data_IF_100769076256
#
_entry.id   IF_100769076256
#
_cell.length_a   1.000
_cell.length_b   1.000
_cell.length_c   1.000
_cell.angle_alpha   90.00
_cell.angle_beta   90.00
_cell.angle_gamma   90.00
#
_symmetry.space_group_name_H-M   'P 1'
#
loop_
_entity.id
_entity.type
_entity.pdbx_description
1 polymer ?
#
# COMPACT_ATOMS: atom_id res chain seq x y z
N UNK A 1 -5.41 -9.46 60.71
CA UNK A 1 -4.35 -8.97 59.40
C UNK A 1 -3.89 -10.05 58.59
N UNK A 2 -3.25 -10.44 57.69
CA UNK A 2 -2.91 -11.87 56.85
C UNK A 2 -3.92 -12.19 55.99
N UNK A 3 -4.32 -11.96 55.08
CA UNK A 3 -4.91 -12.64 53.90
C UNK A 3 -5.34 -12.14 52.02
N UNK A 4 -4.09 -10.82 52.28
CA UNK A 4 -4.32 -9.88 50.89
C UNK A 4 -3.22 -10.66 49.84
N UNK A 5 -2.36 -10.51 50.73
CA UNK A 5 -0.92 -10.75 49.66
C UNK A 5 -0.55 -12.10 49.18
N UNK A 6 -1.24 -13.32 48.75
CA UNK A 6 -1.67 -14.18 48.10
C UNK A 6 -2.15 -14.11 46.42
N UNK A 7 -3.23 -13.14 46.33
CA UNK A 7 -3.75 -13.20 45.09
C UNK A 7 -3.45 -12.05 43.80
N UNK A 8 -2.17 -11.68 44.83
CA UNK A 8 -1.37 -10.64 43.31
C UNK A 8 -0.30 -11.80 42.87
N UNK A 9 0.22 -12.94 43.30
CA UNK A 9 1.20 -13.47 42.81
C UNK A 9 0.66 -14.74 41.64
N UNK A 10 -0.68 -14.59 41.50
CA UNK A 10 -0.81 -15.76 40.33
C UNK A 10 -1.34 -14.98 39.77
N UNK A 11 -1.52 -13.93 39.21
CA UNK A 11 -1.91 -12.72 37.97
C UNK A 11 -0.61 -12.55 37.00
N UNK A 12 0.43 -12.82 37.48
CA UNK A 12 1.92 -12.76 37.26
C UNK A 12 2.49 -13.91 35.89
N UNK A 13 1.89 -15.05 36.54
CA UNK A 13 2.03 -15.75 35.69
C UNK A 13 1.66 -16.10 34.65
N UNK A 14 0.73 -15.86 34.08
CA UNK A 14 0.29 -15.85 32.89
C UNK A 14 0.22 -14.76 31.53
N UNK A 15 1.37 -14.72 31.61
CA UNK A 15 1.69 -13.28 30.50
C UNK A 15 2.84 -13.31 29.97
N UNK A 16 3.51 -14.75 30.62
CA UNK A 16 4.74 -15.13 29.40
C UNK A 16 4.74 -16.43 28.78
N UNK A 17 3.17 -17.11 28.30
CA UNK A 17 3.25 -18.01 27.12
C UNK A 17 2.65 -17.33 26.53
N UNK A 18 2.41 -16.81 24.99
CA UNK A 18 3.22 -17.34 23.75
C UNK A 18 4.29 -16.41 22.72
N UNK A 19 5.10 -16.52 23.31
CA UNK A 19 6.42 -16.22 22.76
C UNK A 19 6.92 -17.14 21.50
N UNK A 20 6.86 -18.44 21.72
CA UNK A 20 7.77 -19.57 21.70
C UNK A 20 7.05 -20.16 20.44
N UNK A 21 5.96 -19.50 19.84
CA UNK A 21 5.69 -19.95 18.39
C UNK A 21 6.00 -19.55 16.75
N UNK A 22 7.21 -19.15 16.91
CA UNK A 22 8.18 -18.60 16.17
C UNK A 22 9.77 -19.11 15.56
N UNK A 23 9.40 -20.89 15.28
CA UNK A 23 10.08 -21.64 14.27
C UNK A 23 9.69 -22.36 13.44
N UNK A 24 8.40 -22.35 13.29
CA UNK A 24 7.59 -23.22 12.09
C UNK A 24 7.74 -22.72 11.03
N UNK A 25 8.63 -23.42 10.28
CA UNK A 25 8.95 -22.85 8.94
C UNK A 25 7.93 -22.73 7.80
N UNK A 26 7.95 -22.31 6.82
CA UNK A 26 6.40 -21.78 6.14
C UNK A 26 6.31 -23.21 5.04
N UNK A 27 4.75 -23.88 5.74
CA UNK A 27 4.66 -24.94 4.33
C UNK A 27 4.83 -24.78 2.89
N UNK A 28 4.99 -25.69 1.69
CA UNK A 28 5.18 -25.87 0.97
C UNK A 28 3.95 -24.99 -0.08
N UNK A 29 2.74 -25.53 0.36
CA UNK A 29 1.38 -24.21 0.06
C UNK A 29 1.69 -23.07 -0.21
N UNK A 30 2.26 -22.33 1.51
CA UNK A 30 2.35 -20.93 1.78
C UNK A 30 3.84 -20.60 1.20
N UNK A 31 4.70 -21.10 0.86
CA UNK A 31 6.08 -20.79 -0.11
C UNK A 31 5.30 -20.76 -1.54
N UNK A 32 4.61 -21.22 -1.93
CA UNK A 32 4.20 -21.23 -3.43
C UNK A 32 3.05 -20.41 -3.52
N UNK A 33 2.46 -19.87 -2.55
CA UNK A 33 1.15 -18.84 -2.61
C UNK A 33 2.23 -17.47 -2.38
N UNK A 34 2.96 -17.77 -1.70
CA UNK A 34 3.61 -15.97 -1.44
C UNK A 34 4.70 -16.04 -2.99
N UNK A 35 5.46 -17.11 -3.35
CA UNK A 35 6.42 -16.94 -4.62
C UNK A 35 5.40 -16.25 -5.72
N UNK A 36 4.42 -17.15 -5.98
CA UNK A 36 3.22 -16.49 -6.92
C UNK A 36 2.86 -15.11 -6.39
N UNK A 37 2.73 -14.83 -5.04
CA UNK A 37 2.36 -13.26 -5.14
C UNK A 37 3.54 -12.50 -5.37
N UNK A 38 5.06 -12.94 -4.85
CA UNK A 38 5.95 -11.97 -5.19
C UNK A 38 6.30 -12.11 -7.06
N UNK A 39 6.35 -12.85 -7.57
CA UNK A 39 6.41 -12.94 -9.11
C UNK A 39 5.41 -12.33 -9.85
N UNK A 40 4.20 -12.12 -9.28
CA UNK A 40 3.11 -11.26 -9.90
C UNK A 40 3.84 -9.75 -9.39
N UNK A 41 3.57 -9.46 -8.43
CA UNK A 41 4.24 -8.02 -8.14
C UNK A 41 5.67 -7.78 -9.08
N UNK A 42 6.34 -8.54 -9.06
CA UNK A 42 7.74 -8.05 -9.85
C UNK A 42 7.51 -7.95 -11.02
N UNK A 43 5.86 -8.57 -12.12
CA UNK A 43 5.86 -8.39 -13.45
C UNK A 43 4.98 -6.56 -13.27
N UNK A 44 4.50 -5.92 -12.30
CA UNK A 44 4.43 -4.83 -12.42
C UNK A 44 5.48 -4.45 -12.38
N UNK A 45 6.21 -4.21 -11.34
CA UNK A 45 7.50 -3.60 -11.33
C UNK A 45 8.91 -3.30 -12.90
N UNK A 46 8.31 -4.51 -13.64
CA UNK A 46 9.51 -4.83 -14.47
C UNK A 46 8.45 -3.57 -15.61
N UNK A 47 7.19 -3.83 -15.63
CA UNK A 47 6.06 -3.14 -16.60
C UNK A 47 6.47 -1.83 -16.72
N UNK A 48 6.36 -1.22 -14.80
CA UNK A 48 6.94 0.21 -14.68
C UNK A 48 8.22 0.84 -15.16
N UNK A 49 9.32 0.44 -15.12
CA UNK A 49 10.64 0.39 -16.03
C UNK A 49 10.48 0.53 -17.03
N UNK A 50 10.33 -0.50 -17.92
CA UNK A 50 9.74 -0.51 -19.52
C UNK A 50 9.37 1.02 -19.87
N UNK A 51 7.85 1.23 -19.13
CA UNK A 51 7.40 1.70 -19.84
C UNK A 51 6.16 0.93 -20.13
N UNK A 52 4.68 1.52 -19.46
CA UNK A 52 3.60 0.76 -19.64
C UNK A 52 2.59 1.86 -19.62
N UNK A 53 1.71 1.71 -20.54
CA UNK A 53 0.57 2.22 -20.30
C UNK A 53 -0.89 1.83 -19.51
N UNK A 54 -1.50 2.92 -19.41
CA UNK A 54 -2.37 2.79 -17.96
C UNK A 54 -3.56 1.28 -17.81
N UNK A 55 -3.91 0.89 -19.26
CA UNK A 55 -4.67 -0.08 -19.18
C UNK A 55 -3.68 -1.60 -18.83
N UNK A 56 -2.56 -1.34 -19.58
CA UNK A 56 -1.68 -2.48 -19.37
C UNK A 56 -1.52 -2.88 -17.98
N UNK A 57 -1.11 -1.05 -16.91
CA UNK A 57 -0.80 -1.24 -15.46
C UNK A 57 -2.08 -1.69 -15.02
N UNK A 58 -3.09 -1.38 -15.30
CA UNK A 58 -4.26 -1.86 -14.44
C UNK A 58 -4.34 -3.28 -14.89
N UNK A 59 -4.59 -4.41 -15.76
CA UNK A 59 -4.66 -5.61 -15.97
C UNK A 59 -3.65 -6.31 -15.03
N UNK A 60 -2.41 -5.68 -15.05
CA UNK A 60 -0.73 -5.92 -13.55
C UNK A 60 -1.54 -6.08 -12.77
N UNK A 61 -1.84 -4.56 -12.03
CA UNK A 61 -2.51 -4.48 -10.61
C UNK A 61 -3.72 -5.86 -10.55
N UNK A 62 -4.52 -5.89 -11.64
CA UNK A 62 -5.80 -6.96 -10.70
C UNK A 62 -5.13 -8.44 -10.56
N UNK A 63 -4.52 -9.10 -11.50
CA UNK A 63 -3.61 -9.86 -11.44
C UNK A 63 -2.54 -9.99 -10.53
N UNK A 64 -2.28 -9.21 -9.71
CA UNK A 64 -1.42 -9.37 -9.10
C UNK A 64 -1.93 -9.71 -7.52
N UNK A 65 -3.51 -8.20 -7.37
CA UNK A 65 -3.85 -8.85 -6.06
C UNK A 65 -4.84 -10.08 -6.14
N UNK A 66 -4.80 -10.65 -6.54
CA UNK A 66 -5.48 -12.05 -6.97
C UNK A 66 -4.48 -12.70 -6.22
N UNK A 67 -3.35 -12.96 -6.58
CA UNK A 67 -2.12 -13.05 -5.68
C UNK A 67 -1.70 -13.63 -4.62
N UNK A 68 -2.25 -12.30 -4.28
CA UNK A 68 -1.65 -11.23 -3.00
C UNK A 68 -2.72 -11.55 -1.79
N UNK A 69 -4.14 -11.41 -2.40
CA UNK A 69 -5.06 -12.22 -1.81
C UNK A 69 -4.74 -13.54 -1.79
N UNK A 70 -4.85 -14.09 -2.48
CA UNK A 70 -4.70 -16.07 -1.93
C UNK A 70 -3.46 -15.85 -1.30
N UNK A 71 -2.28 -15.54 -1.04
CA UNK A 71 -1.52 -15.28 -0.25
C UNK A 71 -1.71 -15.59 1.22
N UNK A 72 -1.94 -14.28 1.44
CA UNK A 72 -2.58 -13.11 2.51
C UNK A 72 -3.61 -14.45 3.08
N UNK A 73 -4.27 -14.91 2.66
CA UNK A 73 -5.50 -15.88 3.01
C UNK A 73 -4.91 -17.51 3.47
N UNK A 74 -3.64 -17.62 3.52
CA UNK A 74 -2.04 -19.01 3.42
C UNK A 74 -1.36 -18.77 4.74
N UNK A 75 -0.84 -17.36 4.55
CA UNK A 75 0.25 -16.69 5.27
C UNK A 75 -0.60 -16.92 6.90
N UNK A 76 0.55 -16.76 7.73
CA UNK A 76 0.75 -16.44 8.93
C UNK A 76 1.13 -15.34 8.78
N UNK A 77 0.47 -14.35 10.16
CA UNK A 77 0.43 -13.10 10.49
C UNK A 77 2.35 -13.02 10.69
N UNK A 78 2.70 -11.65 10.30
CA UNK A 78 4.17 -11.66 9.89
C UNK A 78 5.06 -10.81 9.02
N UNK A 79 6.30 -10.29 9.08
CA UNK A 79 6.49 -9.54 7.90
C UNK A 79 6.64 -9.78 6.47
N UNK A 80 6.81 -11.33 6.01
CA UNK A 80 6.15 -11.46 4.60
C UNK A 80 5.00 -10.74 4.31
N UNK A 81 3.95 -11.22 4.96
CA UNK A 81 2.47 -10.95 4.66
C UNK A 81 1.94 -9.42 4.74
N UNK A 82 2.82 -8.54 5.23
CA UNK A 82 2.92 -7.23 5.46
C UNK A 82 3.39 -6.35 4.46
N UNK A 83 4.92 -7.31 3.90
CA UNK A 83 5.70 -6.61 3.25
C UNK A 83 4.53 -7.04 1.88
N UNK A 84 4.14 -7.78 1.15
CA UNK A 84 3.14 -8.10 0.23
C UNK A 84 1.95 -7.39 -0.12
N UNK A 85 1.29 -7.18 1.27
CA UNK A 85 0.22 -5.91 1.40
C UNK A 85 0.60 -4.74 1.31
N UNK A 86 1.34 -4.10 1.76
CA UNK A 86 2.23 -2.61 2.01
C UNK A 86 2.72 -2.69 -0.37
N UNK A 87 2.90 -3.52 -0.65
CA UNK A 87 3.64 -3.44 -1.63
C UNK A 87 2.09 -3.49 -2.83
N UNK A 88 1.39 -4.04 -2.66
CA UNK A 88 -0.37 -4.16 -3.55
C UNK A 88 -0.93 -3.00 -2.87
N UNK A 89 -0.72 -2.53 -1.94
CA UNK A 89 -1.38 -1.10 -1.56
C UNK A 89 -0.60 0.27 -2.38
N UNK A 90 0.45 0.16 -2.52
CA UNK A 90 1.44 1.15 -2.87
C UNK A 90 1.64 1.00 -4.98
N UNK A 91 0.99 0.11 -5.21
CA UNK A 91 0.56 -0.39 -6.73
C UNK A 91 -1.19 0.18 -6.77
N UNK A 92 -2.09 0.24 -5.92
CA UNK A 92 -3.18 0.47 -6.02
C UNK A 92 -3.39 1.62 -6.13
N UNK A 93 -2.77 2.61 -4.87
CA UNK A 93 -2.27 4.03 -4.90
C UNK A 93 -1.83 4.77 -6.52
N UNK A 94 -0.55 4.35 -6.86
CA UNK A 94 -0.38 4.69 -7.89
C UNK A 94 -1.46 4.79 -9.23
N UNK A 95 -2.54 3.58 -9.16
CA UNK A 95 -3.32 3.52 -10.23
C UNK A 95 -4.65 4.43 -9.89
N UNK A 96 -4.10 4.96 -8.63
CA UNK A 96 -5.69 5.82 -7.96
C UNK A 96 -4.82 7.29 -8.57
N UNK A 97 -3.50 7.36 -8.24
CA UNK A 97 -2.79 8.84 -9.13
C UNK A 97 -2.96 9.15 -10.75
N UNK A 98 -2.62 7.81 -10.71
CA UNK A 98 -2.59 7.48 -12.51
C UNK A 98 -4.09 7.93 -13.06
N UNK A 99 -5.17 7.25 -12.34
CA UNK A 99 -6.27 7.70 -13.17
C UNK A 99 -7.13 8.66 -12.77
N UNK A 100 -6.18 9.84 -12.29
CA UNK A 100 -6.64 11.54 -12.42
C UNK A 100 -6.69 12.14 -13.84
N UNK A 101 -5.33 11.65 -14.55
CA UNK A 101 -4.94 12.01 -16.08
C UNK A 101 -6.23 11.71 -17.01
N UNK A 102 -7.79 10.65 -16.53
CA UNK A 102 -8.01 10.71 -17.76
C UNK A 102 -9.71 11.14 -16.79
N UNK A 103 -9.33 11.59 -15.92
CA UNK A 103 -10.97 12.72 -15.53
C UNK A 103 -10.86 14.02 -16.02
N UNK A 104 -11.85 14.70 -16.54
CA UNK A 104 -11.91 15.42 -17.95
C UNK A 104 -12.14 16.51 -17.32
N UNK A 105 -11.42 17.02 -15.70
CA UNK A 105 -11.77 18.19 -15.33
C UNK A 105 -10.41 18.41 -14.07
N UNK A 106 -9.96 16.80 -14.02
CA UNK A 106 -8.35 17.12 -13.01
C UNK A 106 -7.37 16.89 -13.72
N UNK A 107 -6.48 17.29 -13.75
CA UNK A 107 -5.22 17.37 -13.95
C UNK A 107 -3.89 16.80 -12.88
N UNK A 108 -4.72 17.26 -11.69
CA UNK A 108 -3.61 17.04 -10.56
C UNK A 108 -4.10 16.71 -9.16
N UNK A 109 -3.12 15.83 -8.31
CA UNK A 109 -3.86 15.72 -7.27
C UNK A 109 -4.00 16.82 -6.44
N UNK A 110 -5.29 16.88 -6.01
CA UNK A 110 -5.47 18.31 -5.04
C UNK A 110 -5.15 17.98 -3.54
N UNK A 111 -4.60 18.92 -2.52
CA UNK A 111 -4.28 18.22 -1.09
C UNK A 111 -5.84 18.60 -0.61
N UNK A 112 -6.86 19.05 -1.00
CA UNK A 112 -8.48 19.32 -0.49
C UNK A 112 -8.92 17.72 -0.71
N UNK A 113 -8.58 16.69 -1.59
CA UNK A 113 -9.58 15.87 -2.57
C UNK A 113 -8.95 14.60 -2.45
N UNK A 114 -10.16 13.44 -3.20
CA UNK A 114 -9.39 12.31 -2.98
C UNK A 114 -8.97 11.91 -4.48
N UNK A 115 -7.89 11.36 -4.90
CA UNK A 115 -6.87 10.42 -3.94
C UNK A 115 -6.14 11.72 -3.51
N UNK A 116 -5.62 13.01 -4.23
CA UNK A 116 -4.80 14.00 -3.44
C UNK A 116 -4.76 14.10 -1.98
N UNK A 117 -5.90 14.49 -1.45
CA UNK A 117 -5.88 14.34 0.24
C UNK A 117 -4.95 13.15 1.40
N UNK A 118 -5.22 11.79 0.46
CA UNK A 118 -4.44 10.76 1.00
C UNK A 118 -3.23 10.39 0.26
N UNK A 119 -2.31 10.58 -1.10
CA UNK A 119 -1.57 10.23 -1.62
C UNK A 119 -0.04 11.12 -1.37
N UNK A 120 -0.86 12.48 -0.56
CA UNK A 120 0.09 13.49 -0.70
C UNK A 120 1.04 12.99 0.16
N UNK A 121 0.31 13.41 1.64
CA UNK A 121 0.95 13.52 2.54
C UNK A 121 1.77 11.82 2.97
N UNK A 122 1.28 10.76 2.41
CA UNK A 122 1.24 9.39 2.40
C UNK A 122 2.92 9.10 2.00
N UNK A 123 2.98 9.89 1.14
CA UNK A 123 4.08 9.76 -0.06
C UNK A 123 5.23 10.91 -0.04
N UNK A 124 4.80 11.78 0.68
CA UNK A 124 5.52 12.76 0.81
C UNK A 124 5.32 13.94 -0.16
N UNK A 125 4.70 13.95 -1.17
CA UNK A 125 4.62 14.68 -2.54
C UNK A 125 4.89 15.73 -2.70
N UNK A 126 5.46 16.64 -3.43
CA UNK A 126 6.21 17.90 -3.54
C UNK A 126 4.69 18.00 -4.37
N UNK A 127 4.14 20.02 -3.29
CA UNK A 127 2.71 20.37 -3.58
C UNK A 127 3.60 21.96 -4.12
N UNK A 128 2.55 22.43 -5.07
CA UNK A 128 2.63 23.56 -5.25
C UNK A 128 1.29 24.77 -5.15
N UNK A 129 1.01 25.63 -4.71
CA UNK A 129 -0.05 26.67 -5.05
C UNK A 129 -0.41 26.77 -6.49
N UNK A 130 -1.88 26.13 -6.54
CA UNK A 130 -2.63 26.03 -7.62
C UNK A 130 -4.24 26.83 -7.24
N UNK A 131 -4.41 27.79 -8.48
CA UNK A 131 -5.57 28.49 -8.40
C UNK A 131 -6.72 27.55 -9.30
N UNK A 132 -7.64 27.29 -9.11
CA UNK A 132 -8.83 26.31 -9.50
C UNK A 132 -9.96 27.34 -9.63
N UNK A 133 -10.61 27.16 -10.88
CA UNK A 133 -12.00 27.87 -10.69
C UNK A 133 -12.70 26.45 -10.65
N UNK A 134 -14.35 26.53 -9.29
CA UNK A 134 -15.02 25.36 -9.30
C UNK A 134 -16.16 26.25 -9.40
N UNK A 135 -17.58 25.55 -9.83
CA UNK A 135 -18.99 26.19 -9.50
C UNK A 135 -19.56 25.66 -8.08
N UNK A 136 -19.92 26.65 -7.34
CA UNK A 136 -20.25 26.81 -6.26
C UNK A 136 -21.79 26.13 -6.42
N UNK A 137 -22.71 25.44 -4.81
CA UNK A 137 -24.22 25.22 -5.36
C UNK A 137 -25.30 26.27 -5.69
N UNK A 138 -24.98 27.55 -5.91
CA UNK A 138 -25.82 28.48 -6.74
C UNK A 138 -25.37 28.75 -8.32
N UNK A 139 -24.42 27.76 -8.88
CA UNK A 139 -23.77 28.39 -10.10
C UNK A 139 -22.60 28.89 -10.30
N UNK A 140 -22.22 29.53 -9.46
CA UNK A 140 -21.45 30.44 -8.94
C UNK A 140 -20.07 30.29 -9.40
N UNK A 141 -19.15 30.73 -10.46
CA UNK A 141 -17.98 30.33 -10.56
C UNK A 141 -17.31 30.72 -9.40
N UNK A 142 -16.28 30.46 -8.73
CA UNK A 142 -15.71 30.92 -7.14
C UNK A 142 -14.08 30.07 -7.90
N UNK A 143 -13.05 31.25 -7.01
CA UNK A 143 -11.79 30.85 -7.03
C UNK A 143 -11.24 30.14 -6.14
N UNK A 144 -10.61 28.99 -6.31
CA UNK A 144 -10.60 27.80 -5.07
C UNK A 144 -8.51 28.14 -4.88
N UNK A 145 -7.87 28.98 -4.29
CA UNK A 145 -6.62 28.47 -3.81
C UNK A 145 -6.14 27.19 -3.46
N UNK A 146 -5.81 26.17 -3.96
CA UNK A 146 -5.83 24.73 -3.51
C UNK A 146 -3.62 24.24 -3.89
N UNK A 147 -3.24 23.30 -2.87
CA UNK A 147 -2.04 22.93 -2.83
C UNK A 147 -2.22 21.77 -3.88
N UNK A 148 -1.39 21.90 -4.81
CA UNK A 148 -1.60 20.63 -5.80
C UNK A 148 -0.32 19.52 -5.76
N UNK A 149 -0.11 18.36 -6.43
CA UNK A 149 0.69 17.72 -6.75
C UNK A 149 0.59 17.30 -8.52
N UNK A 150 1.81 17.48 -9.12
CA UNK A 150 1.53 16.59 -10.30
C UNK A 150 1.66 15.01 -10.30
N UNK A 151 0.35 13.94 -11.15
CA UNK A 151 0.77 12.74 -11.28
C UNK A 151 1.45 12.09 -11.55
N UNK A 152 2.26 12.84 -12.96
CA UNK A 152 3.64 12.50 -13.12
C UNK A 152 4.96 12.65 -12.28
N UNK A 153 5.28 13.84 -11.57
CA UNK A 153 5.65 13.39 -10.47
C UNK A 153 5.55 12.46 -9.01
N UNK A 154 3.99 12.25 -8.79
CA UNK A 154 4.00 10.80 -7.77
C UNK A 154 4.31 9.81 -8.19
N UNK A 155 3.91 9.26 -9.61
CA UNK A 155 4.24 8.02 -9.98
C UNK A 155 5.40 7.20 -9.82
N UNK A 156 6.32 7.59 -10.03
CA UNK A 156 8.02 7.67 -9.54
C UNK A 156 8.27 7.12 -7.81
N UNK A 157 7.64 8.10 -7.44
CA UNK A 157 7.72 7.65 -5.94
C UNK A 157 6.89 6.64 -5.21
N UNK A 158 5.93 6.44 -5.65
CA UNK A 158 4.40 5.27 -5.19
C UNK A 158 5.25 4.36 -5.71
N UNK A 159 5.89 3.71 -6.88
CA UNK A 159 6.74 3.07 -7.40
C UNK A 159 7.42 2.48 -6.63
N UNK A 160 8.44 3.48 -6.14
CA UNK A 160 9.59 3.16 -5.76
C UNK A 160 9.50 2.85 -4.12
N UNK A 161 8.22 3.29 -3.27
CA UNK A 161 8.18 2.81 -2.63
C UNK A 161 7.21 1.20 -2.54
N UNK A 162 6.45 0.73 -3.22
CA UNK A 162 5.82 -0.46 -3.83
C UNK A 162 7.41 -1.62 -4.18
N UNK A 163 8.46 -1.24 -4.81
CA UNK A 163 9.37 -1.98 -5.23
C UNK A 163 9.99 -2.20 -4.13
N UNK A 164 9.77 -1.62 -2.99
CA UNK A 164 11.00 -1.48 -1.67
C UNK A 164 10.50 -2.80 -0.75
N UNK A 165 9.00 -2.64 -1.00
CA UNK A 165 8.39 -3.82 -0.34
C UNK A 165 8.37 -4.90 -1.12
N UNK A 166 8.43 -5.04 -2.60
CA UNK A 166 8.88 -6.25 -3.17
C UNK A 166 10.17 -6.82 -3.04
N UNK A 167 10.84 -6.21 -2.80
CA UNK A 167 12.21 -6.32 -2.30
C UNK A 167 12.17 -7.01 -1.01
N UNK A 168 11.84 -6.45 -0.50
CA UNK A 168 11.47 -7.10 1.02
C UNK A 168 10.81 -8.20 1.34
N UNK A 169 9.68 -8.34 0.49
CA UNK A 169 9.20 -9.71 0.69
C UNK A 169 9.90 -10.71 -0.25
N UNK A 170 10.47 -10.51 -1.19
CA UNK A 170 11.61 -11.37 -2.05
C UNK A 170 12.55 -11.82 -0.91
N UNK A 171 13.23 -11.18 -0.38
CA UNK A 171 13.96 -11.41 0.69
C UNK A 171 13.96 -12.43 1.74
N UNK A 172 12.68 -12.00 2.17
CA UNK A 172 12.03 -12.77 3.67
C UNK A 172 11.65 -14.47 3.42
N UNK A 173 10.90 -14.24 1.64
CA UNK A 173 11.07 -15.39 1.25
C UNK A 173 11.63 -16.60 1.14
N UNK A 174 13.13 -15.98 1.00
CA UNK A 174 14.15 -17.18 0.77
C UNK A 174 14.65 -17.28 2.12
N UNK A 175 14.49 -16.70 3.06
CA UNK A 175 15.09 -17.54 4.59
C UNK A 175 14.71 -18.68 5.01
#
# INVERSE_FOLDING_TARGET
MTQHSARMLMILALLVLPLLTACSGLSNKQKTAASEAVSALKKIQAATQVGVNYQQYGMLVIEAKDKVNTAHAMLPEGQLKTELDAAMDAYTDAAQAWSIKFREFSTYLYAGEEPGKTLIPKYALKTFEHKRSVLNASGNIIRIDDQASLPDAALPLIWAAANMHVDRASSLLNQ
#
